data_IF_656091906490
#
_entry.id   IF_656091906490
#
_cell.length_a   1.000
_cell.length_b   1.000
_cell.length_c   1.000
_cell.angle_alpha   90.00
_cell.angle_beta   90.00
_cell.angle_gamma   90.00
#
_symmetry.space_group_name_H-M   'P 1'
#
loop_
_entity.id
_entity.type
_entity.pdbx_description
1 polymer ?
#
# COMPACT_ATOMS: atom_id res chain seq x y z
N UNK A 1 4.72 1.84 -2.15
CA UNK A 1 4.67 1.39 -3.43
C UNK A 1 5.19 0.22 -3.31
N UNK A 2 5.10 -1.12 -4.09
CA UNK A 2 5.94 -2.16 -4.56
C UNK A 2 7.55 -2.10 -4.16
N UNK A 3 8.04 -0.97 -4.99
CA UNK A 3 9.38 -0.55 -5.32
C UNK A 3 9.90 0.32 -3.92
N UNK A 4 9.35 0.59 -3.19
CA UNK A 4 9.99 1.16 -1.37
C UNK A 4 10.80 0.98 -1.26
N UNK A 5 11.59 2.39 -1.03
CA UNK A 5 13.04 1.99 -0.27
C UNK A 5 13.15 2.44 1.07
N UNK A 6 12.03 3.15 1.55
CA UNK A 6 11.13 2.93 2.97
C UNK A 6 10.98 2.11 3.39
N UNK A 7 9.81 1.18 2.96
CA UNK A 7 9.13 0.28 3.49
C UNK A 7 9.34 -0.94 2.89
N UNK A 8 10.04 -1.96 3.27
CA UNK A 8 10.58 -3.00 2.62
C UNK A 8 9.16 -4.08 2.43
N UNK A 9 9.40 -4.92 1.64
CA UNK A 9 8.79 -6.28 1.63
C UNK A 9 8.74 -7.21 3.06
N UNK A 10 9.95 -6.91 3.57
CA UNK A 10 10.02 -7.93 4.75
C UNK A 10 9.57 -6.96 6.17
N UNK A 11 9.30 -5.01 5.93
CA UNK A 11 8.89 -4.61 6.78
C UNK A 11 7.16 -5.41 7.23
N UNK A 12 6.67 -4.81 5.41
CA UNK A 12 5.28 -5.25 5.24
C UNK A 12 4.68 -6.21 5.91
N UNK A 13 5.87 -7.35 5.68
CA UNK A 13 5.35 -9.07 5.88
C UNK A 13 5.18 -9.05 7.49
N UNK A 14 6.31 -8.35 8.36
CA UNK A 14 6.36 -8.35 9.76
C UNK A 14 5.36 -7.87 10.45
N UNK A 15 4.61 -6.58 9.20
CA UNK A 15 3.58 -5.60 9.96
C UNK A 15 2.16 -6.66 9.58
N UNK A 16 1.85 -7.62 8.81
CA UNK A 16 0.79 -7.97 8.32
C UNK A 16 0.60 -9.30 9.44
N UNK A 17 1.48 -9.84 9.71
CA UNK A 17 1.79 -10.55 10.64
C UNK A 17 1.58 -10.52 12.22
N UNK A 18 1.53 -9.17 12.33
CA UNK A 18 1.51 -8.44 13.85
C UNK A 18 -0.22 -8.23 13.84
N UNK A 19 -0.61 -7.91 12.50
CA UNK A 19 -1.95 -7.49 12.65
C UNK A 19 -2.87 -8.01 11.00
N UNK A 20 -3.06 -8.95 11.25
CA UNK A 20 -3.11 -10.03 10.17
C UNK A 20 -5.26 -9.94 9.72
N UNK A 21 -5.43 -9.18 10.61
CA UNK A 21 -7.24 -8.33 10.34
C UNK A 21 -7.31 -6.96 9.16
N UNK A 22 -5.60 -5.76 9.33
CA UNK A 22 -5.96 -4.92 8.73
C UNK A 22 -6.07 -5.44 6.86
N UNK A 23 -6.77 -5.00 6.30
CA UNK A 23 -6.43 -4.75 4.61
C UNK A 23 -5.42 -4.03 3.86
N UNK A 24 -4.68 -4.68 3.14
CA UNK A 24 -3.52 -4.29 2.19
C UNK A 24 -3.42 -4.22 1.02
N UNK A 25 -3.06 -2.80 0.60
CA UNK A 25 -2.91 -2.32 -1.10
C UNK A 25 -1.59 -2.50 -1.15
N UNK A 26 -1.01 -3.22 -2.01
CA UNK A 26 0.74 -2.78 -2.67
C UNK A 26 0.56 -2.49 -4.06
N UNK A 27 0.48 -0.82 -3.99
CA UNK A 27 0.42 -0.84 -5.66
C UNK A 27 1.99 -0.85 -6.66
N UNK A 28 1.75 -1.29 -8.02
CA UNK A 28 2.68 -1.89 -8.22
C UNK A 28 3.81 -0.92 -9.19
N UNK A 29 5.03 -1.05 -8.84
CA UNK A 29 5.68 0.04 -9.84
C UNK A 29 6.36 1.44 -9.05
N UNK A 30 5.24 1.31 -8.02
CA UNK A 30 5.69 2.60 -7.01
C UNK A 30 6.52 2.73 -6.11
N UNK A 31 7.02 3.41 -5.87
CA UNK A 31 8.07 3.67 -5.11
C UNK A 31 7.97 4.48 -3.30
N UNK A 32 8.09 5.49 -2.31
CA UNK A 32 7.50 5.88 -1.30
C UNK A 32 6.33 6.58 -1.77
N UNK A 33 6.13 7.67 -2.77
CA UNK A 33 5.71 8.29 -3.29
C UNK A 33 4.44 8.24 -3.86
N UNK A 34 3.75 7.08 -3.36
CA UNK A 34 2.66 6.08 -3.68
C UNK A 34 1.65 7.26 -4.54
N UNK A 35 0.94 7.94 -4.02
CA UNK A 35 0.09 9.24 -3.92
C UNK A 35 0.61 9.96 -5.40
N UNK A 36 1.41 10.35 -5.18
CA UNK A 36 1.86 11.38 -6.49
C UNK A 36 2.42 10.42 -7.35
N UNK A 37 3.13 9.10 -7.59
CA UNK A 37 3.44 8.37 -8.42
C UNK A 37 2.20 7.86 -9.29
N UNK A 38 1.29 7.36 -8.40
CA UNK A 38 -0.26 6.78 -9.05
C UNK A 38 -1.34 6.80 -8.31
N UNK A 39 -1.70 8.47 -8.80
CA UNK A 39 -2.98 8.86 -8.15
C UNK A 39 -4.30 8.32 -8.13
N UNK A 40 -4.34 8.16 -9.40
CA UNK A 40 -5.42 7.21 -9.57
C UNK A 40 -5.49 5.30 -9.09
N UNK A 41 -4.48 5.36 -8.55
CA UNK A 41 -4.82 3.57 -8.05
C UNK A 41 -5.06 3.82 -6.76
N UNK A 42 -4.40 5.27 -5.94
CA UNK A 42 -4.70 5.69 -5.01
C UNK A 42 -5.95 6.23 -4.24
N UNK A 43 -6.43 6.89 -5.19
CA UNK A 43 -8.00 7.43 -5.06
C UNK A 43 -8.73 6.07 -5.25
N UNK A 44 -8.84 5.43 -6.13
CA UNK A 44 -9.57 4.03 -6.36
C UNK A 44 -9.23 3.13 -4.96
N UNK A 45 -8.07 3.29 -4.14
CA UNK A 45 -8.24 2.11 -3.12
C UNK A 45 -8.81 2.73 -1.97
N UNK A 46 -8.47 4.51 -1.60
CA UNK A 46 -8.94 5.41 -0.77
C UNK A 46 -11.09 4.84 -0.93
N UNK A 47 -11.26 5.28 -2.08
CA UNK A 47 -12.49 4.73 -1.94
C UNK A 47 -13.28 3.41 -1.76
N UNK A 48 -12.58 2.50 -2.37
CA UNK A 48 -13.01 1.37 -2.48
C UNK A 48 -13.13 0.97 -0.83
N UNK A 49 -11.96 1.23 0.46
CA UNK A 49 -11.99 1.63 1.50
C UNK A 49 -13.00 2.01 2.28
N UNK A 50 -13.16 3.23 2.63
CA UNK A 50 -13.79 3.79 2.96
C UNK A 50 -15.59 3.66 2.38
N UNK A 51 -16.07 3.14 1.55
CA UNK A 51 -17.05 2.61 1.02
C UNK A 51 -17.64 0.98 1.17
N UNK A 52 -16.85 0.72 1.70
CA UNK A 52 -16.71 -0.84 1.85
C UNK A 52 -18.01 -0.80 3.06
#
# INVERSE_FOLDING_TARGET
GEASKLVSAAALAKTSRLRPDLPVVVVPGADHYVNEVSPEITLKAITNFIDA
#
